data_IF_459478365457
#
_entry.id   IF_459478365457
#
_cell.length_a   1.000
_cell.length_b   1.000
_cell.length_c   1.000
_cell.angle_alpha   90.00
_cell.angle_beta   90.00
_cell.angle_gamma   90.00
#
_symmetry.space_group_name_H-M   'P 1'
#
loop_
_entity.id
_entity.type
_entity.pdbx_description
1 polymer ?
#
# COMPACT_ATOMS: atom_id res chain seq x y z
N UNK A 1 -4.66 -26.94 23.79
CA UNK A 1 -3.99 -26.46 22.60
C UNK A 1 -5.74 -26.33 21.97
N UNK A 2 -6.38 -24.71 21.58
CA UNK A 2 -7.31 -24.33 20.95
C UNK A 2 -6.90 -23.79 19.72
N UNK A 3 -7.36 -24.39 18.29
CA UNK A 3 -6.70 -23.17 17.18
C UNK A 3 -8.71 -22.96 17.20
N UNK A 4 -7.85 -21.52 17.38
CA UNK A 4 -8.92 -20.65 16.80
C UNK A 4 -9.02 -20.03 15.37
N UNK A 5 -10.08 -20.91 14.51
CA UNK A 5 -10.35 -20.74 13.55
C UNK A 5 -11.05 -19.39 13.42
N UNK A 6 -10.76 -17.80 13.03
CA UNK A 6 -11.06 -16.87 12.87
C UNK A 6 -11.60 -16.93 11.35
N UNK A 7 -12.79 -17.79 11.26
CA UNK A 7 -13.53 -17.29 10.03
C UNK A 7 -12.78 -15.91 9.91
N UNK A 8 -12.40 -15.71 8.57
CA UNK A 8 -12.42 -14.44 8.13
C UNK A 8 -13.90 -13.70 7.66
N UNK A 9 -14.70 -12.91 8.57
CA UNK A 9 -15.61 -11.43 7.94
C UNK A 9 -15.56 -10.70 7.17
N UNK A 10 -14.98 -11.00 6.26
CA UNK A 10 -14.74 -9.99 5.06
C UNK A 10 -16.37 -10.21 4.15
N UNK A 11 -16.96 -8.77 3.97
CA UNK A 11 -17.49 -8.21 3.10
C UNK A 11 -17.08 -7.15 2.06
N UNK A 12 -17.22 -7.50 0.85
CA UNK A 12 -16.60 -6.39 -0.30
C UNK A 12 -18.10 -6.03 -0.74
N UNK A 13 -17.56 -4.57 -0.91
CA UNK A 13 -19.07 -3.98 -1.53
C UNK A 13 -18.45 -2.58 -2.76
N UNK A 14 -19.02 -2.98 -4.08
CA UNK A 14 -18.59 -1.93 -4.80
C UNK A 14 -19.46 -0.68 -4.86
N UNK A 15 -20.80 -1.02 -5.46
CA UNK A 15 -21.82 0.02 -5.44
C UNK A 15 -22.72 0.24 -4.20
N UNK A 16 -23.34 0.88 -3.85
CA UNK A 16 -24.17 0.80 -2.82
C UNK A 16 -23.41 0.84 -1.55
N UNK A 17 -22.63 0.80 -0.95
CA UNK A 17 -21.48 0.40 0.46
C UNK A 17 -22.31 1.00 1.01
N UNK A 18 -22.73 2.15 1.06
CA UNK A 18 -23.40 3.81 2.35
C UNK A 18 -24.27 3.03 2.63
N UNK A 19 -25.68 2.68 1.50
CA UNK A 19 -26.45 1.97 1.99
C UNK A 19 -26.47 0.69 2.81
N UNK A 20 -25.55 -0.26 2.28
CA UNK A 20 -25.71 -1.46 3.02
C UNK A 20 -24.62 -1.47 4.37
N UNK A 21 -23.99 -0.28 4.33
CA UNK A 21 -23.56 -0.01 5.87
C UNK A 21 -24.80 0.61 6.62
N UNK A 22 -25.67 1.01 6.28
CA UNK A 22 -27.00 1.47 7.02
C UNK A 22 -27.87 0.51 7.41
N UNK A 23 -27.81 -0.70 6.44
CA UNK A 23 -28.66 -2.18 6.97
C UNK A 23 -28.31 -2.78 8.17
N UNK A 24 -26.60 -2.50 8.67
CA UNK A 24 -26.12 -3.32 9.74
C UNK A 24 -25.36 -2.12 10.57
N UNK A 25 -25.48 -1.14 10.51
CA UNK A 25 -25.20 -0.14 11.25
C UNK A 25 -26.01 1.32 11.18
N UNK A 26 -26.87 1.58 12.81
CA UNK A 26 -27.34 2.52 13.30
C UNK A 26 -26.70 3.97 12.41
N UNK A 27 -27.62 4.96 11.72
CA UNK A 27 -27.56 6.10 10.66
C UNK A 27 -27.26 7.16 11.66
N UNK A 28 -27.22 6.93 13.30
CA UNK A 28 -26.72 8.24 13.99
C UNK A 28 -25.28 7.41 14.84
N UNK A 29 -25.15 6.14 14.60
CA UNK A 29 -24.10 5.99 15.16
C UNK A 29 -22.93 5.74 13.77
N UNK A 30 -23.19 5.80 13.00
CA UNK A 30 -22.77 5.87 11.22
C UNK A 30 -22.08 7.33 11.41
N UNK A 31 -20.45 7.55 11.23
CA UNK A 31 -20.00 8.65 10.56
C UNK A 31 -20.55 9.23 9.15
N UNK A 32 -20.80 10.27 9.39
CA UNK A 32 -21.67 11.00 8.03
C UNK A 32 -20.84 11.28 6.85
N UNK A 33 -19.85 10.79 6.91
CA UNK A 33 -18.78 10.72 5.30
C UNK A 33 -18.73 9.41 4.89
N UNK A 34 -19.10 8.29 5.80
CA UNK A 34 -19.22 6.72 5.46
C UNK A 34 -20.98 6.62 5.51
N UNK A 35 -21.49 7.72 5.35
CA UNK A 35 -23.07 7.67 4.70
C UNK A 35 -24.26 7.92 5.90
N UNK A 36 -23.68 7.86 6.81
CA UNK A 36 -24.72 8.42 8.02
C UNK A 36 -25.22 9.43 8.89
N UNK A 37 -25.54 9.34 10.02
CA UNK A 37 -25.60 11.25 10.43
C UNK A 37 -24.61 11.67 11.18
N UNK A 38 -23.85 10.77 11.81
CA UNK A 38 -23.01 10.93 12.82
C UNK A 38 -21.63 12.25 12.88
N UNK A 39 -21.76 13.30 13.09
CA UNK A 39 -20.83 14.28 13.48
C UNK A 39 -20.43 14.12 14.72
N UNK A 40 -19.21 15.24 14.69
CA UNK A 40 -18.18 15.60 15.60
C UNK A 40 -19.64 16.98 16.32
N UNK A 41 -19.29 17.28 17.94
CA UNK A 41 -19.77 18.26 18.24
C UNK A 41 -19.75 19.45 17.65
N UNK A 42 -18.78 19.81 16.48
CA UNK A 42 -18.78 20.70 15.64
C UNK A 42 -18.90 20.84 14.34
N UNK A 43 -19.95 19.79 14.22
CA UNK A 43 -20.36 19.32 12.89
C UNK A 43 -20.06 18.77 11.97
N UNK A 44 -18.53 18.53 12.17
CA UNK A 44 -17.97 17.75 11.47
C UNK A 44 -17.95 16.58 11.00
N UNK A 45 -17.84 15.86 10.03
CA UNK A 45 -18.57 14.21 8.90
C UNK A 45 -17.50 13.61 8.70
N UNK A 46 -16.15 14.20 9.01
CA UNK A 46 -15.17 13.27 9.71
C UNK A 46 -15.53 12.72 10.87
N UNK A 47 -15.49 13.38 11.67
CA UNK A 47 -15.56 12.57 13.04
C UNK A 47 -13.93 11.61 13.06
N UNK A 48 -13.37 13.84 13.76
CA UNK A 48 -12.45 13.86 13.54
C UNK A 48 -11.80 13.44 15.31
N UNK A 49 -12.59 13.46 16.25
CA UNK A 49 -12.39 13.56 17.32
C UNK A 49 -12.12 11.89 17.71
N UNK A 50 -12.53 11.31 17.20
CA UNK A 50 -12.41 9.56 17.78
C UNK A 50 -11.85 9.24 16.21
N UNK A 51 -11.95 9.16 15.21
CA UNK A 51 -11.69 8.78 14.16
C UNK A 51 -10.05 9.28 13.32
N UNK A 52 -9.07 8.89 13.74
CA UNK A 52 -7.68 9.60 13.05
C UNK A 52 -7.41 9.40 11.76
N UNK A 53 -7.83 10.23 11.03
CA UNK A 53 -7.52 10.46 9.69
C UNK A 53 -5.78 10.70 8.89
N UNK A 54 -5.53 9.68 8.46
CA UNK A 54 -4.21 9.33 7.97
C UNK A 54 -3.42 10.93 7.64
N UNK A 55 -2.27 11.74 8.08
CA UNK A 55 -1.85 13.09 7.58
C UNK A 55 -0.48 12.77 7.26
N UNK A 56 0.00 13.52 6.71
CA UNK A 56 1.28 13.80 5.55
C UNK A 56 2.28 13.94 7.01
N UNK A 57 3.35 12.85 7.77
CA UNK A 57 4.21 12.58 8.68
C UNK A 57 4.88 13.78 8.24
N UNK A 58 5.17 14.39 9.46
CA UNK A 58 6.33 15.64 9.36
C UNK A 58 7.62 15.38 9.15
N UNK A 59 8.63 15.86 8.49
CA UNK A 59 10.10 15.46 8.24
C UNK A 59 10.46 15.03 9.73
N UNK A 60 10.46 16.14 10.45
CA UNK A 60 11.09 15.65 11.99
C UNK A 60 11.13 14.68 12.87
N UNK A 61 9.74 13.74 12.32
CA UNK A 61 9.79 12.34 12.39
C UNK A 61 10.28 11.52 12.34
N UNK A 62 10.78 11.60 10.87
CA UNK A 62 11.49 10.82 9.82
C UNK A 62 12.57 10.00 10.86
N UNK A 63 12.61 9.34 11.14
CA UNK A 63 13.84 8.16 11.58
C UNK A 63 14.93 8.42 10.46
N UNK A 64 15.63 9.17 10.57
CA UNK A 64 16.95 8.76 9.58
C UNK A 64 17.77 7.01 9.30
N UNK A 65 17.45 6.83 9.88
CA UNK A 65 17.87 5.58 9.95
C UNK A 65 17.19 4.34 9.84
N UNK A 66 16.61 4.03 9.03
CA UNK A 66 16.02 2.81 8.75
C UNK A 66 16.97 1.89 7.65
N UNK A 67 17.89 1.71 8.63
CA UNK A 67 18.95 0.87 8.08
C UNK A 67 18.60 -0.82 7.23
N UNK A 68 16.86 -0.79 6.91
CA UNK A 68 17.41 -2.16 5.75
C UNK A 68 18.03 -1.34 5.12
N UNK A 69 19.25 -1.63 5.00
CA UNK A 69 19.99 -1.56 3.75
C UNK A 69 19.81 -2.83 2.43
N UNK A 70 19.17 -2.56 1.42
CA UNK A 70 19.29 -3.89 0.34
C UNK A 70 20.38 -4.54 0.45
N UNK A 71 20.91 -4.24 0.58
CA UNK A 71 22.52 -4.87 0.44
C UNK A 71 22.91 -5.78 1.75
N UNK A 72 21.67 -6.09 2.70
CA UNK A 72 21.46 -6.89 3.69
C UNK A 72 20.15 -7.25 4.16
N UNK A 73 19.23 -7.52 2.92
CA UNK A 73 18.31 -8.01 2.46
C UNK A 73 18.65 -9.49 2.40
N UNK A 74 17.81 -10.43 2.71
CA UNK A 74 18.15 -11.65 2.29
C UNK A 74 17.58 -12.43 1.12
N UNK A 75 16.63 -11.81 0.25
CA UNK A 75 16.09 -12.17 -0.72
C UNK A 75 16.67 -10.70 -1.82
N UNK A 76 17.58 -10.09 -1.27
CA UNK A 76 18.49 -9.08 -2.29
C UNK A 76 19.23 -10.11 -3.12
N UNK A 77 18.99 -9.89 -4.23
CA UNK A 77 19.97 -10.37 -5.71
C UNK A 77 21.19 -9.13 -6.05
N UNK A 78 22.19 -9.51 -5.84
CA UNK A 78 23.16 -8.95 -6.09
C UNK A 78 23.41 -9.17 -7.61
N UNK A 79 24.05 -7.72 -8.31
CA UNK A 79 24.29 -7.76 -9.80
C UNK A 79 25.78 -6.72 -10.25
N UNK A 80 26.30 -7.57 -10.88
CA UNK A 80 27.61 -6.42 -11.41
C UNK A 80 27.67 -5.84 -12.63
N UNK A 81 27.15 -5.11 -12.79
CA UNK A 81 27.07 -3.79 -14.12
C UNK A 81 28.54 -3.41 -14.57
N UNK A 82 29.50 -4.26 -15.13
CA UNK A 82 30.44 -3.10 -15.82
C UNK A 82 30.51 -2.10 -16.35
N UNK A 83 31.49 -1.42 -16.66
CA UNK A 83 31.48 0.08 -17.65
C UNK A 83 31.08 0.00 -18.80
N UNK A 84 30.33 0.91 -19.26
CA UNK A 84 29.29 0.65 -20.67
C UNK A 84 28.72 -0.51 -21.31
N UNK A 85 28.41 -1.43 -19.81
CA UNK A 85 27.24 -2.67 -19.97
C UNK A 85 25.75 -2.16 -19.40
N UNK A 86 24.80 -2.97 -19.36
CA UNK A 86 23.84 -3.39 -19.37
C UNK A 86 23.59 -4.33 -18.83
N UNK A 87 22.62 -4.41 -17.40
CA UNK A 87 21.96 -6.16 -17.41
C UNK A 87 20.38 -5.96 -17.79
N UNK A 88 19.60 -6.60 -18.20
CA UNK A 88 18.33 -6.78 -18.50
C UNK A 88 17.65 -7.96 -17.70
N UNK A 89 16.53 -7.64 -17.11
CA UNK A 89 16.22 -8.44 -16.03
C UNK A 89 14.63 -8.45 -16.48
N UNK A 90 14.25 -9.37 -16.79
CA UNK A 90 13.45 -10.28 -17.78
C UNK A 90 11.63 -10.60 -17.24
N UNK A 91 10.65 -10.46 -16.93
CA UNK A 91 9.61 -11.35 -16.61
C UNK A 91 8.73 -11.56 -17.69
N UNK A 92 7.87 -13.00 -17.55
CA UNK A 92 6.44 -12.76 -18.09
C UNK A 92 5.44 -12.09 -17.02
N UNK A 93 4.55 -11.72 -17.85
CA UNK A 93 3.66 -11.43 -16.92
C UNK A 93 1.99 -12.28 -17.61
N UNK A 94 1.97 -13.21 -16.31
CA UNK A 94 1.15 -14.65 -17.13
C UNK A 94 -0.15 -13.94 -16.80
N UNK A 95 -0.44 -13.01 -15.66
CA UNK A 95 -2.20 -12.99 -15.12
C UNK A 95 -2.10 -11.28 -15.12
N UNK A 96 -3.10 -10.62 -15.91
CA UNK A 96 -3.58 -9.45 -16.09
C UNK A 96 -3.72 -8.40 -14.79
N UNK A 97 -3.38 -7.61 -14.33
CA UNK A 97 -3.61 -6.91 -13.59
C UNK A 97 -3.06 -7.20 -12.32
N UNK A 98 -1.87 -7.95 -12.54
CA UNK A 98 -0.72 -8.00 -11.90
C UNK A 98 0.29 -6.94 -11.52
N UNK A 99 1.48 -6.77 -10.48
CA UNK A 99 1.84 -5.52 -10.00
C UNK A 99 3.15 -5.91 -10.18
N UNK A 100 4.30 -5.01 -10.93
CA UNK A 100 5.65 -4.49 -10.56
C UNK A 100 6.11 -3.80 -9.83
N UNK A 101 6.78 -4.29 -8.71
CA UNK A 101 7.42 -3.24 -7.99
C UNK A 101 9.20 -3.13 -7.54
N UNK A 102 9.86 -2.48 -7.45
CA UNK A 102 11.36 -2.62 -7.70
C UNK A 102 12.06 -1.81 -6.91
N UNK A 103 13.17 -2.59 -5.63
CA UNK A 103 13.90 -1.62 -5.53
C UNK A 103 15.37 -1.84 -5.68
N UNK A 104 16.26 -0.71 -5.55
CA UNK A 104 17.52 -1.06 -5.66
C UNK A 104 18.58 0.03 -5.00
N UNK A 105 19.64 -0.89 -4.84
CA UNK A 105 20.71 0.34 -3.94
C UNK A 105 22.21 -0.16 -4.75
N UNK A 106 22.61 1.24 -5.42
CA UNK A 106 23.98 1.22 -5.39
C UNK A 106 24.63 1.67 -5.06
N UNK A 107 26.00 0.43 -4.72
CA UNK A 107 27.29 0.81 -4.22
C UNK A 107 27.94 2.36 -4.01
N UNK A 108 28.31 2.07 -5.55
CA UNK A 108 29.50 3.26 -5.37
C UNK A 108 29.23 4.37 -6.79
N UNK A 109 28.39 4.20 -7.95
CA UNK A 109 27.65 4.98 -8.83
C UNK A 109 26.83 5.32 -9.13
N UNK A 110 26.02 5.86 -9.52
CA UNK A 110 24.74 6.16 -10.31
C UNK A 110 24.55 5.09 -11.16
N UNK A 111 23.20 4.57 -11.57
CA UNK A 111 23.14 3.40 -12.55
C UNK A 111 21.53 4.10 -13.19
N UNK A 112 21.91 4.15 -14.31
CA UNK A 112 20.77 4.19 -15.28
C UNK A 112 19.72 2.95 -15.74
N UNK A 113 18.36 3.70 -14.91
CA UNK A 113 17.15 2.41 -15.05
C UNK A 113 16.12 2.79 -16.16
N UNK A 114 15.77 1.37 -16.54
CA UNK A 114 14.54 1.59 -17.30
C UNK A 114 14.07 0.68 -17.69
N UNK A 115 12.66 0.84 -17.26
CA UNK A 115 11.57 -0.12 -17.83
C UNK A 115 10.74 0.08 -19.29
N UNK A 116 11.29 -1.41 -19.50
CA UNK A 116 10.51 -1.56 -21.18
C UNK A 116 9.38 -2.43 -21.11
N UNK A 117 8.68 -2.76 -21.92
CA UNK A 117 7.30 -3.19 -22.20
C UNK A 117 7.23 -4.10 -23.20
N UNK A 118 7.41 -5.28 -23.64
CA UNK A 118 7.56 -6.13 -24.91
C UNK A 118 6.46 -6.63 -24.72
N UNK A 119 5.49 -7.06 -26.22
CA UNK A 119 4.57 -7.69 -26.51
C UNK A 119 5.27 -9.02 -27.00
N UNK A 120 4.68 -10.02 -26.31
CA UNK A 120 4.93 -11.56 -26.82
C UNK A 120 4.14 -11.16 -28.24
N UNK A 121 4.87 -11.97 -29.21
CA UNK A 121 4.21 -11.92 -30.56
C UNK A 121 3.29 -13.35 -30.54
#
# INVERSE_FOLDING_TARGET
MVPCTQTLKIQSFTDGWKEALLELIDADELPAFLGGNKTDPDGNPLCKTFIRHGQKIPKSYYLCKSEKKLSTAADAEKITVTRFSKEEISFEVTEAGSYLEWEFEAKNKDIGFSLNFRRNA
#
